data_IF_313955250381
#
_entry.id   IF_313955250381
#
_cell.length_a   1.000
_cell.length_b   1.000
_cell.length_c   1.000
_cell.angle_alpha   90.00
_cell.angle_beta   90.00
_cell.angle_gamma   90.00
#
_symmetry.space_group_name_H-M   'P 1'
#
loop_
_entity.id
_entity.type
_entity.pdbx_description
1 polymer ?
#
# COMPACT_ATOMS: atom_id res chain seq x y z
N UNK A 1 -3.10 0.00 -2.82
CA UNK A 1 -3.98 -1.24 -2.49
C UNK A 1 -5.17 -1.38 -2.72
N UNK A 2 -5.53 -2.02 -4.03
CA UNK A 2 -7.19 -2.60 -4.17
C UNK A 2 -7.50 -3.86 -3.53
N UNK A 3 -9.21 -3.53 -2.62
CA UNK A 3 -9.84 -4.21 -2.02
C UNK A 3 -10.81 -3.80 -2.29
N UNK A 4 -11.81 -5.42 -2.15
CA UNK A 4 -13.67 -5.13 -2.56
C UNK A 4 -13.82 -4.71 -1.20
N UNK A 5 -14.95 -3.87 -1.44
CA UNK A 5 -15.69 -3.18 -0.06
C UNK A 5 -16.43 -3.86 0.14
N UNK A 6 -17.57 -4.81 -0.63
CA UNK A 6 -18.65 -5.90 -0.49
C UNK A 6 -18.31 -6.75 -0.83
N UNK A 7 -18.76 -7.82 -0.49
CA UNK A 7 -18.43 -9.49 -0.85
C UNK A 7 -18.98 -9.85 -2.48
N UNK A 8 -20.60 -9.23 -2.37
CA UNK A 8 -20.80 -9.78 -3.79
C UNK A 8 -20.50 -8.96 -4.95
N UNK A 9 -19.52 -7.96 -5.13
CA UNK A 9 -18.93 -7.06 -6.19
C UNK A 9 -17.11 -7.41 -6.50
N UNK A 10 -17.15 -9.33 -6.94
CA UNK A 10 -15.73 -9.42 -6.82
C UNK A 10 -15.31 -8.61 -8.62
N UNK A 11 -16.02 -8.41 -9.30
CA UNK A 11 -15.68 -7.53 -10.75
C UNK A 11 -14.87 -6.15 -10.17
N UNK A 12 -15.14 -5.49 -8.96
CA UNK A 12 -15.14 -3.64 -8.93
C UNK A 12 -13.74 -3.67 -9.14
N UNK A 13 -13.03 -4.60 -8.57
CA UNK A 13 -11.65 -4.37 -8.14
C UNK A 13 -10.70 -3.98 -9.49
N UNK A 14 -10.97 -5.15 -10.19
CA UNK A 14 -10.52 -5.22 -11.93
C UNK A 14 -10.54 -4.47 -12.78
N UNK A 15 -11.93 -4.10 -12.92
CA UNK A 15 -12.35 -3.23 -13.39
C UNK A 15 -12.01 -1.63 -12.67
N UNK A 16 -11.73 -1.35 -11.46
CA UNK A 16 -10.83 -0.01 -11.19
C UNK A 16 -9.55 -0.10 -11.48
N UNK A 17 -8.80 -1.05 -11.74
CA UNK A 17 -7.56 -1.24 -12.16
C UNK A 17 -7.40 -0.94 -13.67
N UNK A 18 -8.66 -1.41 -14.18
CA UNK A 18 -8.44 -1.23 -15.96
C UNK A 18 -8.55 0.50 -15.88
N UNK A 19 -9.99 0.94 -15.33
CA UNK A 19 -9.82 2.61 -15.65
C UNK A 19 -8.80 3.56 -15.26
N UNK A 20 -7.86 3.12 -14.08
CA UNK A 20 -6.44 3.56 -13.73
C UNK A 20 -5.42 3.20 -15.03
N UNK A 21 -5.57 1.83 -15.47
CA UNK A 21 -4.57 1.69 -16.07
C UNK A 21 -4.62 2.47 -17.53
N UNK A 22 -6.08 2.91 -18.07
CA UNK A 22 -6.44 3.72 -19.00
C UNK A 22 -5.72 5.05 -18.84
N UNK A 23 -6.60 5.73 -17.35
CA UNK A 23 -5.80 6.81 -16.81
C UNK A 23 -4.69 7.44 -16.98
N UNK A 24 -3.67 6.39 -16.54
CA UNK A 24 -2.37 6.23 -16.40
C UNK A 24 -1.59 6.27 -17.90
N UNK A 25 -1.78 5.57 -18.92
CA UNK A 25 -1.75 5.53 -19.80
C UNK A 25 -1.03 7.18 -20.96
N UNK A 26 0.29 6.93 -20.98
CA UNK A 26 0.72 8.40 -21.21
C UNK A 26 0.83 9.60 -20.38
N UNK A 27 0.58 9.51 -19.17
CA UNK A 27 0.90 10.61 -18.03
C UNK A 27 1.91 10.51 -17.98
N UNK A 28 2.52 11.66 -17.79
CA UNK A 28 4.17 11.83 -17.24
C UNK A 28 4.17 12.29 -15.82
N UNK A 29 2.81 12.05 -15.34
CA UNK A 29 3.01 11.97 -13.50
C UNK A 29 4.01 10.76 -13.19
N UNK A 30 4.97 10.77 -11.90
CA UNK A 30 5.65 10.33 -10.98
C UNK A 30 4.62 9.15 -10.45
N UNK A 31 4.13 7.86 -10.76
CA UNK A 31 3.30 6.76 -10.10
C UNK A 31 3.92 6.44 -8.87
N UNK A 32 3.50 6.33 -7.53
CA UNK A 32 3.98 6.06 -6.23
C UNK A 32 3.08 4.61 -5.78
N UNK A 33 3.49 3.50 -6.90
CA UNK A 33 2.51 2.44 -6.29
C UNK A 33 3.11 1.19 -5.56
N UNK A 34 1.97 0.21 -4.54
CA UNK A 34 2.51 -0.61 -3.91
C UNK A 34 2.72 -2.15 -4.91
N UNK A 35 4.37 -2.27 -4.95
CA UNK A 35 4.53 -3.29 -5.46
C UNK A 35 3.83 -4.88 -5.16
N UNK A 36 3.47 -5.14 -4.01
CA UNK A 36 3.11 -6.34 -3.68
C UNK A 36 1.70 -6.85 -3.84
N UNK A 37 0.93 -5.79 -4.59
CA UNK A 37 -0.73 -5.68 -4.84
C UNK A 37 -0.75 -5.77 -6.85
N UNK A 38 -0.77 -7.18 -6.72
CA UNK A 38 -0.77 -7.48 -8.30
C UNK A 38 -1.70 -6.41 -9.12
N UNK A 39 -2.89 -6.18 -8.81
CA UNK A 39 -4.43 -5.45 -9.29
C UNK A 39 -3.35 -3.80 -9.54
N UNK A 40 -2.79 -3.03 -8.10
CA UNK A 40 -2.26 -1.95 -8.30
C UNK A 40 -0.83 -1.78 -9.48
N UNK A 41 -0.24 -2.87 -9.35
CA UNK A 41 1.01 -2.91 -10.60
C UNK A 41 0.58 -3.23 -11.59
N UNK A 42 -0.50 -3.72 -12.31
CA UNK A 42 -1.02 -4.26 -13.52
C UNK A 42 -1.64 -2.38 -13.56
N UNK A 43 -2.35 -1.65 -13.03
CA UNK A 43 -2.83 -0.43 -13.60
C UNK A 43 -1.49 0.27 -13.86
N UNK A 44 -1.01 0.43 -12.60
CA UNK A 44 0.68 1.48 -12.81
C UNK A 44 1.60 1.26 -13.75
N UNK A 45 1.59 -0.07 -14.67
CA UNK A 45 2.63 -0.49 -15.13
C UNK A 45 2.34 -0.11 -16.57
N UNK A 46 1.33 0.89 -16.92
CA UNK A 46 1.02 1.54 -18.52
C UNK A 46 1.91 2.90 -18.07
N UNK A 47 1.85 3.80 -17.41
CA UNK A 47 2.53 4.64 -16.89
C UNK A 47 4.73 4.16 -17.03
N UNK A 48 5.60 5.15 -17.40
CA UNK A 48 6.58 4.82 -17.54
C UNK A 48 7.59 5.29 -16.50
N UNK A 49 6.36 6.15 -15.94
CA UNK A 49 7.26 6.65 -14.26
C UNK A 49 6.90 6.12 -13.07
N UNK A 50 7.67 5.10 -12.62
CA UNK A 50 6.57 4.37 -11.54
C UNK A 50 7.66 3.97 -10.31
N UNK A 51 7.39 4.30 -9.29
CA UNK A 51 8.01 4.11 -7.87
C UNK A 51 7.47 3.34 -6.98
N UNK A 52 8.23 1.85 -7.16
CA UNK A 52 7.94 0.48 -6.46
C UNK A 52 8.10 0.46 -5.11
N UNK A 53 7.00 0.66 -4.17
CA UNK A 53 7.14 0.18 -2.48
C UNK A 53 6.80 -0.90 -2.33
N UNK A 54 7.65 -1.53 -1.88
CA UNK A 54 7.02 -3.28 -0.58
C UNK A 54 6.51 -2.72 0.17
N UNK A 55 4.83 -2.21 0.16
CA UNK A 55 4.25 -1.78 1.64
C UNK A 55 3.48 -2.94 2.01
N UNK A 56 3.53 -4.48 1.18
CA UNK A 56 2.82 -5.56 1.47
C UNK A 56 1.49 -5.29 1.27
N UNK A 57 0.84 -6.39 1.38
CA UNK A 57 -0.53 -6.96 0.82
C UNK A 57 -1.09 -7.98 1.32
N UNK A 58 -1.61 -7.47 3.13
CA UNK A 58 -2.58 -8.41 3.96
C UNK A 58 -3.46 -9.14 3.44
N UNK A 59 -4.81 -8.37 2.76
CA UNK A 59 -5.51 -8.53 2.23
C UNK A 59 -5.53 -9.16 0.54
N UNK A 60 -5.05 -10.57 0.41
CA UNK A 60 -5.25 -11.33 -1.09
C UNK A 60 -5.92 -11.62 -2.17
N UNK A 61 -7.65 -11.78 -1.37
CA UNK A 61 -8.73 -12.56 -2.02
C UNK A 61 -8.75 -12.01 -2.77
N UNK A 62 -8.95 -10.53 -3.46
CA UNK A 62 -8.94 -9.50 -4.67
C UNK A 62 -7.74 -9.95 -5.94
N UNK A 63 -7.07 -10.95 -5.75
CA UNK A 63 -5.96 -10.81 -6.44
C UNK A 63 -5.00 -12.19 -6.81
N UNK A 64 -6.62 -12.81 -6.95
CA UNK A 64 -5.95 -14.15 -7.21
C UNK A 64 -5.98 -14.84 -8.76
N UNK A 65 -7.01 -14.11 -9.29
CA UNK A 65 -6.57 -13.79 -10.79
C UNK A 65 -5.62 -13.00 -11.59
N UNK A 66 -4.88 -13.46 -12.42
CA UNK A 66 -3.80 -12.48 -13.12
C UNK A 66 -5.08 -11.36 -13.63
N UNK A 67 -4.44 -10.13 -13.49
CA UNK A 67 -4.88 -9.19 -14.29
C UNK A 67 -4.84 -8.89 -16.06
N UNK A 68 -3.65 -9.39 -15.74
CA UNK A 68 -3.03 -9.27 -17.71
C UNK A 68 -3.95 -10.63 -18.66
N UNK A 69 -3.92 -11.68 -18.23
CA UNK A 69 -4.42 -12.91 -18.29
C UNK A 69 -5.72 -14.21 -18.45
N UNK A 70 -5.85 -13.79 -16.67
CA UNK A 70 -6.53 -14.39 -16.27
C UNK A 70 -6.20 -15.74 -15.43
N UNK A 71 -5.09 -15.97 -15.61
CA UNK A 71 -4.47 -17.32 -14.73
C UNK A 71 -4.23 -17.22 -13.02
N UNK A 72 -4.18 -18.14 -12.78
CA UNK A 72 -4.05 -17.84 -11.23
C UNK A 72 -2.55 -17.60 -10.75
N UNK A 73 -2.39 -16.62 -9.90
CA UNK A 73 -1.78 -16.11 -9.38
C UNK A 73 -0.71 -17.09 -8.42
N UNK A 74 0.73 -17.16 -8.72
CA UNK A 74 1.36 -17.71 -7.58
C UNK A 74 2.32 -16.93 -6.76
N UNK A 75 2.55 -17.27 -5.05
CA UNK A 75 3.26 -16.39 -4.48
C UNK A 75 3.90 -16.86 -3.14
N UNK A 76 4.93 -17.63 -3.68
CA UNK A 76 5.89 -18.00 -2.75
C UNK A 76 6.71 -17.30 -1.77
N UNK A 77 6.38 -16.83 -0.20
CA UNK A 77 6.64 -15.91 0.68
C UNK A 77 6.34 -14.46 0.31
N UNK A 78 7.18 -13.48 0.31
CA UNK A 78 6.61 -12.59 -0.11
C UNK A 78 6.81 -12.05 -1.88
N UNK A 79 7.21 -12.69 -2.88
CA UNK A 79 7.02 -12.55 -4.00
C UNK A 79 5.60 -13.40 -4.32
N UNK A 80 5.34 -12.80 -5.78
CA UNK A 80 4.32 -13.07 -6.34
C UNK A 80 4.33 -13.37 -8.03
N UNK A 81 3.86 -14.17 -9.00
CA UNK A 81 3.67 -14.45 -10.70
C UNK A 81 3.04 -15.18 -10.93
N UNK A 82 2.14 -14.80 -11.75
CA UNK A 82 1.77 -15.44 -13.17
C UNK A 82 2.24 -16.45 -14.15
N UNK A 83 2.49 -17.77 -13.45
CA UNK A 83 3.19 -18.92 -14.30
C UNK A 83 2.48 -19.08 -16.11
N UNK A 84 1.56 -18.12 -16.20
CA UNK A 84 1.15 -18.61 -17.38
C UNK A 84 1.57 -17.19 -18.80
N UNK A 85 1.55 -16.10 -17.96
CA UNK A 85 1.82 -14.65 -18.77
C UNK A 85 3.13 -14.41 -18.47
N UNK A 86 3.79 -14.74 -17.33
CA UNK A 86 5.27 -13.71 -16.80
C UNK A 86 5.16 -12.58 -15.94
N UNK A 87 3.58 -11.92 -16.09
CA UNK A 87 2.74 -10.74 -15.21
C UNK A 87 4.02 -11.36 -13.56
N UNK A 88 4.57 -10.48 -12.97
CA UNK A 88 5.22 -11.06 -11.72
C UNK A 88 5.65 -9.16 -11.33
N UNK A 89 5.53 -9.70 -10.00
CA UNK A 89 5.81 -8.30 -8.83
C UNK A 89 7.46 -7.94 -9.20
N UNK A 90 7.06 -6.24 -9.81
CA UNK A 90 8.32 -5.32 -9.80
C UNK A 90 9.54 -5.65 -8.38
N UNK A 91 10.61 -4.88 -9.10
CA UNK A 91 11.45 -4.81 -7.86
C UNK A 91 11.25 -3.61 -7.66
N UNK A 92 10.67 -3.63 -6.29
CA UNK A 92 10.66 -2.17 -5.05
C UNK A 92 11.93 -1.33 -4.99
N UNK A 93 12.13 -0.03 -5.37
CA UNK A 93 12.58 0.64 -4.85
C UNK A 93 12.62 1.03 -3.53
N UNK A 94 11.41 1.10 -2.40
CA UNK A 94 11.45 1.65 -1.13
C UNK A 94 10.60 -0.09 -0.36
N UNK A 95 10.99 0.09 0.56
CA UNK A 95 10.05 -1.08 1.48
C UNK A 95 10.12 -1.09 2.82
N UNK A 96 8.53 -1.35 3.22
CA UNK A 96 8.27 -1.05 4.73
C UNK A 96 9.25 -2.82 4.86
N UNK A 97 10.13 -2.50 6.21
CA UNK A 97 10.87 -3.55 7.31
C UNK A 97 10.42 -3.47 8.67
N UNK A 98 9.34 -4.67 8.75
CA UNK A 98 9.22 -4.21 10.59
C UNK A 98 8.77 -2.51 10.73
N UNK A 99 9.57 -2.15 11.63
CA UNK A 99 9.08 -0.76 12.27
C UNK A 99 10.19 0.70 11.02
N UNK A 100 10.92 -0.11 10.06
CA UNK A 100 11.32 1.00 8.79
C UNK A 100 10.89 1.08 7.78
N UNK A 101 11.67 2.26 6.79
CA UNK A 101 11.03 2.05 5.44
C UNK A 101 12.58 2.41 5.44
N UNK A 102 12.87 1.16 4.05
CA UNK A 102 14.20 1.00 3.29
C UNK A 102 13.97 1.94 1.97
N UNK A 103 14.85 3.02 2.16
CA UNK A 103 15.20 3.67 0.96
C UNK A 103 15.95 3.59 -0.10
N UNK A 104 15.94 3.82 -2.01
CA UNK A 104 16.68 3.09 -2.23
C UNK A 104 17.73 3.25 -2.48
N UNK A 105 18.58 3.94 -1.91
CA UNK A 105 20.25 3.90 -1.14
C UNK A 105 20.35 2.84 -0.03
N UNK A 106 18.77 1.83 0.68
CA UNK A 106 19.19 0.64 0.98
C UNK A 106 19.28 1.74 2.95
N UNK A 107 19.27 2.90 3.06
CA UNK A 107 19.22 3.44 4.80
C UNK A 107 17.99 2.87 4.64
N UNK A 108 17.77 2.28 6.30
CA UNK A 108 16.80 2.38 6.93
C UNK A 108 16.18 3.11 8.04
N UNK A 109 14.78 3.78 7.67
CA UNK A 109 14.59 4.78 8.67
C UNK A 109 13.25 4.36 9.69
N UNK A 110 13.27 4.94 11.07
CA UNK A 110 12.34 4.38 11.96
C UNK A 110 10.95 5.29 11.19
N UNK A 111 10.14 4.18 12.00
CA UNK A 111 8.47 4.87 11.50
C UNK A 111 8.28 4.76 12.84
N UNK A 112 8.13 6.44 13.38
CA UNK A 112 7.28 6.16 14.54
C UNK A 112 6.21 7.10 14.25
N UNK A 113 4.86 6.36 14.53
CA UNK A 113 3.56 6.88 14.58
C UNK A 113 2.97 7.08 16.14
N UNK A 114 2.12 7.69 15.64
CA UNK A 114 1.28 7.47 17.22
C UNK A 114 0.02 6.76 16.86
N UNK A 115 -0.40 6.60 15.42
CA UNK A 115 -1.10 5.69 14.75
C UNK A 115 -0.49 4.09 14.81
N UNK A 116 -1.91 3.26 15.70
CA UNK A 116 -1.18 2.03 15.25
C UNK A 116 -1.08 1.50 14.15
N UNK A 117 -0.87 0.10 14.17
CA UNK A 117 -1.26 -1.32 13.02
C UNK A 117 -0.12 -0.75 11.85
N UNK A 118 0.25 -2.03 10.88
CA UNK A 118 0.94 -2.41 10.36
C UNK A 118 0.31 -1.35 8.82
N UNK A 119 -0.90 -1.14 8.84
CA UNK A 119 -1.32 -0.20 7.67
C UNK A 119 -0.85 0.81 7.74
N UNK A 120 -1.06 1.28 8.60
CA UNK A 120 -0.38 2.59 8.90
C UNK A 120 1.37 2.91 8.86
N UNK A 121 2.18 1.59 8.98
CA UNK A 121 3.58 1.47 8.86
C UNK A 121 3.31 1.79 7.39
N UNK A 122 2.73 0.94 6.13
CA UNK A 122 2.28 0.60 4.80
C UNK A 122 2.09 1.93 4.24
N UNK A 123 1.54 2.73 4.98
CA UNK A 123 0.81 4.10 4.67
C UNK A 123 2.32 5.14 4.33
N UNK A 124 3.04 4.92 5.80
CA UNK A 124 4.36 5.94 5.54
C UNK A 124 5.37 5.60 5.05
N UNK A 125 5.71 4.34 4.97
CA UNK A 125 6.44 3.86 3.97
C UNK A 125 6.03 4.93 2.36
N UNK A 126 4.71 4.11 1.84
CA UNK A 126 4.30 5.02 0.94
C UNK A 126 4.41 6.32 0.43
N UNK A 127 4.32 6.64 1.71
CA UNK A 127 4.32 8.47 1.62
C UNK A 127 5.72 9.14 1.84
N UNK A 128 6.42 8.19 2.89
CA UNK A 128 8.39 8.88 2.52
C UNK A 128 8.59 8.48 0.89
N UNK A 129 7.95 7.82 0.10
CA UNK A 129 8.67 7.74 -1.01
C UNK A 129 7.87 8.79 -2.27
N UNK A 130 6.77 9.67 -1.76
CA UNK A 130 5.99 10.26 -2.25
C UNK A 130 6.89 11.81 -1.85
N UNK A 131 7.30 11.88 -0.21
CA UNK A 131 7.74 13.13 -0.35
C UNK A 131 9.02 12.95 -0.67
N UNK A 132 9.89 12.34 -1.06
CA UNK A 132 11.03 12.24 -1.37
C UNK A 132 10.99 12.34 -3.08
N UNK A 133 10.12 12.28 -3.79
CA UNK A 133 10.16 12.81 -4.84
C UNK A 133 10.06 14.15 -5.48
N UNK A 134 9.94 15.17 -4.06
CA UNK A 134 9.09 16.44 -3.96
C UNK A 134 10.26 16.70 -3.05
N UNK A 135 11.43 16.04 -3.20
CA UNK A 135 12.66 16.46 -2.36
C UNK A 135 12.79 16.51 -0.83
N UNK A 136 11.42 16.31 -0.42
CA UNK A 136 12.02 15.64 1.35
C UNK A 136 12.48 14.84 1.86
N UNK A 137 13.46 14.97 2.59
CA UNK A 137 14.12 13.70 2.88
C UNK A 137 13.54 12.47 3.89
N UNK A 138 13.30 11.57 3.65
CA UNK A 138 12.71 10.68 4.53
C UNK A 138 12.34 10.67 6.09
N UNK A 139 13.64 11.03 6.24
CA UNK A 139 13.79 11.77 8.05
C UNK A 139 12.76 12.77 8.19
N UNK A 140 12.54 13.41 7.67
CA UNK A 140 11.72 14.42 7.48
C UNK A 140 10.55 14.47 7.28
N UNK A 141 9.78 13.76 6.52
CA UNK A 141 8.33 13.20 6.17
C UNK A 141 8.47 12.14 7.22
N UNK A 142 8.86 11.33 7.89
CA UNK A 142 8.44 10.56 8.94
C UNK A 142 8.26 11.22 10.67
N UNK A 143 9.26 11.85 10.62
CA UNK A 143 9.33 13.17 11.71
C UNK A 143 7.31 13.83 11.95
N UNK A 144 7.32 13.84 10.59
CA UNK A 144 6.12 15.47 10.29
C UNK A 144 4.64 14.11 10.29
N UNK A 145 5.03 13.12 10.09
CA UNK A 145 3.60 11.92 10.30
C UNK A 145 3.64 11.60 11.39
N UNK A 146 4.17 11.82 12.64
CA UNK A 146 4.22 11.28 14.07
C UNK A 146 3.52 12.43 14.72
N UNK A 147 3.39 13.64 13.96
CA UNK A 147 2.35 14.35 14.53
C UNK A 147 0.81 13.88 14.08
N UNK A 148 0.59 13.21 13.49
CA UNK A 148 -0.84 12.53 13.25
C UNK A 148 -1.56 11.75 14.07
N UNK A 149 -2.39 12.24 14.98
CA UNK A 149 -2.87 11.82 16.36
C UNK A 149 -4.33 10.92 16.37
N UNK A 150 -5.08 11.37 15.17
CA UNK A 150 -6.28 10.56 14.45
C UNK A 150 -6.43 11.11 13.30
N UNK A 151 -7.35 10.07 12.73
CA UNK A 151 -7.75 10.11 11.12
C UNK A 151 -9.67 9.77 11.01
N UNK A 152 -10.07 10.99 11.12
CA UNK A 152 -11.26 11.10 11.26
C UNK A 152 -11.90 10.60 12.02
N UNK A 153 -11.92 10.56 13.48
CA UNK A 153 -12.33 10.38 14.77
C UNK A 153 -11.58 8.88 15.04
N UNK A 154 -11.17 7.72 14.15
CA UNK A 154 -10.37 6.65 14.20
C UNK A 154 -9.20 6.87 14.98
N UNK A 155 -9.01 6.01 16.00
CA UNK A 155 -7.45 5.48 17.10
C UNK A 155 -7.77 6.65 17.99
N UNK A 156 -8.88 7.86 18.11
CA UNK A 156 -8.90 8.65 19.22
C UNK A 156 -9.09 8.01 20.91
N UNK A 157 -8.18 8.40 21.67
CA UNK A 157 -7.62 8.55 23.19
C UNK A 157 -8.71 9.32 23.89
N UNK A 158 -9.86 8.49 24.47
CA UNK A 158 -10.89 9.23 25.22
C UNK A 158 -11.02 8.76 26.75
N UNK A 159 -11.01 10.06 27.71
CA UNK A 159 -11.06 9.97 28.93
C UNK A 159 -12.46 9.63 29.89
N UNK A 160 -12.38 8.51 30.00
CA UNK A 160 -13.98 8.15 30.62
C UNK A 160 -13.40 7.12 32.19
N UNK A 161 -14.25 8.23 33.21
CA UNK A 161 -13.76 7.94 34.37
C UNK A 161 -11.88 7.50 35.14
N UNK A 162 -11.38 8.69 34.86
CA UNK A 162 -9.94 8.76 34.73
C UNK A 162 -9.15 7.31 34.16
N UNK A 163 -10.02 6.56 32.93
CA UNK A 163 -9.32 5.68 32.08
C UNK A 163 -8.95 6.21 30.74
N UNK A 164 -7.92 5.78 30.02
CA UNK A 164 -7.69 6.00 29.29
C UNK A 164 -8.59 4.91 27.58
N UNK A 165 -9.38 5.18 27.18
CA UNK A 165 -10.47 4.33 26.32
C UNK A 165 -9.34 4.48 24.56
N UNK A 166 -9.01 3.30 24.26
CA UNK A 166 -8.62 3.59 22.54
C UNK A 166 -9.70 2.92 21.93
N UNK A 167 -10.24 4.01 20.80
CA UNK A 167 -11.75 3.91 20.23
C UNK A 167 -11.04 3.15 19.05
N UNK A 168 -11.58 2.05 18.69
CA UNK A 168 -11.19 1.35 17.45
C UNK A 168 -12.24 0.70 16.62
N UNK A 169 -12.36 1.25 15.72
CA UNK A 169 -13.65 1.03 14.23
C UNK A 169 -13.09 -0.20 13.29
N UNK A 170 -14.26 -1.19 13.46
CA UNK A 170 -13.85 -2.21 12.58
C UNK A 170 -14.90 -2.20 11.76
N UNK A 171 -14.75 -2.20 10.17
CA UNK A 171 -16.20 -1.88 9.39
C UNK A 171 -16.14 -3.60 8.43
N UNK A 172 -14.67 -3.92 7.84
CA UNK A 172 -14.52 -5.16 7.29
C UNK A 172 -14.04 -6.12 7.57
N UNK A 173 -13.43 -7.55 7.23
CA UNK A 173 -12.23 -8.45 7.76
C UNK A 173 -11.02 -8.13 6.94
N UNK A 174 -10.71 -7.12 5.79
CA UNK A 174 -9.38 -6.66 5.79
C UNK A 174 -9.03 -5.66 6.70
N UNK A 175 -9.76 -5.03 7.42
CA UNK A 175 -9.36 -3.78 8.59
C UNK A 175 -8.88 -5.09 10.23
N UNK A 176 -9.43 -6.47 9.81
CA UNK A 176 -9.28 -7.16 11.17
C UNK A 176 -7.61 -7.32 11.24
N UNK A 177 -7.33 -8.09 9.97
CA UNK A 177 -5.74 -7.97 10.09
C UNK A 177 -4.26 -7.52 10.02
#
# INVERSE_FOLDING_TARGET
>A
NLSRDQLDRAAETRMMAEHWREGLSGSKAVIIANADDPLVVWAASSSPNVVWVAAGQAWKDDAWSCPSCGGVMQRPGDDWFCGQCGFRRPAPSWALNGDYVLDPHGSAWPIHLQLPGRANKANAASSAAVAAVFGVPPQVALERMYQVQAVAGRYDVVTFHNRELRLLLAKNPAGWL
#
